data_IF_327925636104
#
_entry.id   IF_327925636104
#
_cell.length_a   1.000
_cell.length_b   1.000
_cell.length_c   1.000
_cell.angle_alpha   90.00
_cell.angle_beta   90.00
_cell.angle_gamma   90.00
#
_symmetry.space_group_name_H-M   'P 1'
#
loop_
_entity.id
_entity.type
_entity.pdbx_description
1 polymer ?
#
# COMPACT_ATOMS: atom_id res chain seq x y z
N UNK A 1 -15.06 26.79 33.39
CA UNK A 1 -15.32 26.44 32.46
C UNK A 1 -14.89 25.37 31.91
N UNK A 2 -15.60 24.50 31.74
CA UNK A 2 -14.98 23.18 31.05
C UNK A 2 -15.76 23.06 29.71
N UNK A 3 -14.26 23.08 28.65
CA UNK A 3 -14.57 23.16 27.32
C UNK A 3 -14.89 21.56 27.43
N UNK A 4 -15.98 21.00 26.72
CA UNK A 4 -16.23 19.57 26.35
C UNK A 4 -15.25 19.46 24.70
N UNK A 5 -14.29 19.05 24.87
CA UNK A 5 -13.65 18.07 23.63
C UNK A 5 -14.87 17.09 23.58
N UNK A 6 -15.57 17.08 22.47
CA UNK A 6 -15.92 16.28 21.99
C UNK A 6 -15.13 15.35 21.21
N UNK A 7 -14.80 14.29 22.35
CA UNK A 7 -13.67 13.57 22.00
C UNK A 7 -13.91 11.66 21.50
N UNK A 8 -14.62 12.27 20.37
CA UNK A 8 -15.54 11.07 19.04
C UNK A 8 -14.45 10.41 18.52
N UNK A 9 -13.65 9.55 18.84
CA UNK A 9 -12.75 8.66 18.00
C UNK A 9 -13.57 8.46 16.46
N UNK A 10 -13.11 8.63 15.31
CA UNK A 10 -13.29 8.16 13.93
C UNK A 10 -13.47 6.83 14.13
N UNK A 11 -14.57 6.33 13.55
CA UNK A 11 -14.49 5.12 13.07
C UNK A 11 -13.62 4.83 11.73
N UNK A 12 -12.70 3.48 11.86
CA UNK A 12 -12.36 3.12 11.29
C UNK A 12 -13.07 2.92 9.54
N UNK A 13 -14.40 3.35 9.49
CA UNK A 13 -14.77 3.52 8.62
C UNK A 13 -15.79 4.40 7.77
N UNK A 14 -15.95 5.40 6.86
CA UNK A 14 -17.10 6.45 6.62
C UNK A 14 -17.85 5.88 5.58
N UNK A 15 -18.83 6.15 5.77
CA UNK A 15 -19.83 6.33 4.68
C UNK A 15 -19.73 7.94 4.35
N UNK A 16 -19.70 8.18 3.31
CA UNK A 16 -18.99 9.76 2.81
C UNK A 16 -19.96 10.11 1.36
N UNK A 17 -20.21 11.03 1.50
CA UNK A 17 -20.79 11.61 0.09
C UNK A 17 -20.08 11.35 -1.62
N UNK A 18 -20.90 10.95 -2.62
CA UNK A 18 -19.87 10.85 -3.49
C UNK A 18 -20.01 12.05 -4.40
N UNK A 19 -19.23 12.57 -5.29
CA UNK A 19 -18.41 13.69 -5.91
C UNK A 19 -19.70 13.82 -7.12
N UNK A 20 -20.15 15.02 -7.53
CA UNK A 20 -20.91 15.24 -8.35
C UNK A 20 -20.63 14.81 -9.90
N UNK A 21 -19.25 14.74 -9.77
CA UNK A 21 -19.06 13.27 -11.30
C UNK A 21 -18.99 12.31 -11.53
N UNK A 22 -19.06 11.87 -13.26
CA UNK A 22 -19.71 10.61 -13.01
C UNK A 22 -18.35 9.89 -13.18
N UNK A 23 -18.58 8.23 -12.72
CA UNK A 23 -17.67 6.99 -13.01
C UNK A 23 -17.01 7.17 -14.65
N UNK A 24 -16.00 7.39 -14.79
CA UNK A 24 -15.17 7.09 -16.10
C UNK A 24 -15.35 5.18 -16.09
N UNK A 25 -15.40 4.80 -17.82
CA UNK A 25 -15.11 3.60 -18.00
C UNK A 25 -14.00 3.14 -17.81
N UNK A 26 -13.59 2.02 -17.09
CA UNK A 26 -12.02 1.44 -17.32
C UNK A 26 -12.44 -0.41 -18.14
N UNK A 27 -11.14 -0.28 -18.59
CA UNK A 27 -11.10 -1.60 -19.08
C UNK A 27 -11.63 -2.99 -18.08
N UNK A 28 -12.50 -4.14 -18.67
CA UNK A 28 -12.75 -4.95 -17.28
C UNK A 28 -11.90 -5.69 -17.01
N UNK A 29 -10.49 -5.86 -17.56
CA UNK A 29 -9.74 -6.49 -17.52
C UNK A 29 -8.77 -5.99 -16.34
N UNK A 30 -8.58 -4.96 -16.27
CA UNK A 30 -7.95 -3.80 -15.04
C UNK A 30 -8.37 -3.90 -14.00
N UNK A 31 -10.14 -3.54 -13.64
CA UNK A 31 -10.62 -4.11 -12.59
C UNK A 31 -10.48 -5.12 -12.15
N UNK A 32 -10.50 -6.30 -12.94
CA UNK A 32 -10.06 -7.73 -12.55
C UNK A 32 -8.72 -8.00 -11.89
N UNK A 33 -7.64 -7.32 -12.50
CA UNK A 33 -6.29 -7.29 -11.73
C UNK A 33 -6.18 -6.66 -10.49
N UNK A 34 -7.03 -5.78 -10.55
CA UNK A 34 -7.21 -4.98 -9.51
C UNK A 34 -7.59 -5.70 -8.27
N UNK A 35 -8.84 -6.67 -8.54
CA UNK A 35 -9.56 -7.46 -7.55
C UNK A 35 -8.53 -8.54 -7.32
N UNK A 36 -7.52 -9.14 -8.69
CA UNK A 36 -6.77 -10.09 -8.09
C UNK A 36 -5.36 -9.91 -7.05
N UNK A 37 -5.28 -8.23 -7.06
CA UNK A 37 -3.91 -7.82 -6.09
C UNK A 37 -4.53 -7.76 -4.90
N UNK A 38 -5.86 -7.70 -4.55
CA UNK A 38 -6.33 -8.00 -3.28
C UNK A 38 -6.85 -9.58 -2.86
N UNK A 39 -6.68 -10.50 -3.47
CA UNK A 39 -6.31 -11.84 -3.71
C UNK A 39 -5.34 -12.81 -3.34
N UNK A 40 -4.41 -11.65 -4.00
CA UNK A 40 -2.82 -12.03 -3.95
C UNK A 40 -2.09 -11.30 -2.44
N UNK A 41 -2.46 -10.21 -2.89
CA UNK A 41 -1.35 -10.13 -1.54
C UNK A 41 -2.21 -10.40 -0.11
N UNK A 42 -3.26 -10.49 0.52
CA UNK A 42 -4.01 -11.78 1.22
C UNK A 42 -3.26 -13.25 1.28
N UNK A 43 -3.10 -13.69 0.02
CA UNK A 43 -2.77 -15.12 -0.52
C UNK A 43 -0.93 -15.20 0.13
N UNK A 44 -0.42 -14.28 -0.06
CA UNK A 44 1.02 -13.83 0.67
C UNK A 44 1.25 -13.11 1.70
N UNK A 45 0.17 -13.41 2.79
CA UNK A 45 0.40 -12.97 4.13
C UNK A 45 0.80 -11.42 4.29
N UNK A 46 0.73 -10.28 3.09
CA UNK A 46 0.99 -8.93 2.81
C UNK A 46 -0.11 -8.23 3.57
N UNK A 47 -1.55 -8.36 2.96
CA UNK A 47 -2.56 -8.00 3.61
C UNK A 47 -3.01 -9.09 4.67
N UNK A 48 -3.88 -8.05 5.80
CA UNK A 48 -4.71 -9.21 6.59
C UNK A 48 -6.22 -8.26 6.11
N UNK A 49 -7.10 -8.14 7.10
CA UNK A 49 -8.43 -7.81 6.57
C UNK A 49 -8.18 -6.52 6.99
N UNK A 50 -7.10 -5.70 6.93
CA UNK A 50 -7.16 -3.91 6.96
C UNK A 50 -6.22 -3.32 5.90
N UNK A 51 -5.68 -4.48 5.35
CA UNK A 51 -4.70 -3.34 4.57
C UNK A 51 -5.36 -3.31 2.71
N UNK A 52 -4.70 -2.36 2.17
CA UNK A 52 -5.69 -2.49 0.70
C UNK A 52 -4.28 -1.60 -0.42
N UNK A 53 -4.95 -1.94 -1.52
CA UNK A 53 -4.41 -2.16 -2.81
C UNK A 53 -4.95 -1.15 -4.03
N UNK A 54 -4.58 0.22 -4.41
CA UNK A 54 -4.85 1.10 -5.85
C UNK A 54 -4.51 0.63 -6.46
N UNK A 55 -5.11 1.17 -7.60
CA UNK A 55 -4.46 1.75 -8.81
C UNK A 55 -4.70 2.70 -9.27
N UNK A 56 -3.91 3.68 -9.96
CA UNK A 56 -4.55 5.17 -10.60
C UNK A 56 -5.32 4.91 -12.22
N UNK A 57 -6.55 5.42 -11.67
CA UNK A 57 -7.23 5.28 -13.56
C UNK A 57 -6.35 5.36 -14.58
N UNK A 58 -6.34 5.12 -15.55
CA UNK A 58 -5.41 4.42 -16.88
C UNK A 58 -5.77 5.70 -18.07
N UNK A 59 -7.15 6.15 -17.93
CA UNK A 59 -7.06 7.13 -18.74
C UNK A 59 -7.36 8.74 -18.60
N UNK A 60 -7.11 8.71 -16.55
CA UNK A 60 -7.31 10.07 -16.51
C UNK A 60 -6.52 10.14 -14.83
N UNK A 61 -5.51 10.64 -15.01
CA UNK A 61 -4.19 11.18 -14.18
C UNK A 61 -4.73 11.09 -12.90
N UNK A 62 -6.01 12.38 -12.83
CA UNK A 62 -6.90 12.83 -11.10
C UNK A 62 -7.69 11.73 -10.47
N UNK A 63 -7.62 10.29 -11.29
CA UNK A 63 -8.54 9.39 -10.69
C UNK A 63 -7.64 8.29 -10.27
N UNK A 64 -8.19 7.44 -8.91
CA UNK A 64 -7.58 6.20 -9.13
C UNK A 64 -8.68 5.51 -9.01
N UNK A 65 -8.58 3.94 -8.36
CA UNK A 65 -9.05 2.71 -8.12
C UNK A 65 -9.17 2.29 -6.53
N UNK A 66 -10.22 2.51 -5.80
CA UNK A 66 -9.60 1.70 -4.76
C UNK A 66 -11.43 0.95 -4.37
N UNK A 67 -10.83 -0.61 -3.74
CA UNK A 67 -12.07 -1.13 -3.06
C UNK A 67 -12.66 -0.20 -2.13
N UNK A 68 -14.04 -0.79 -2.21
CA UNK A 68 -14.53 -0.24 -0.96
C UNK A 68 -13.99 -0.44 0.52
N UNK A 69 -14.40 -0.63 1.90
CA UNK A 69 -14.27 -1.08 2.95
C UNK A 69 -15.04 -2.24 3.18
N UNK A 70 -13.52 -3.12 2.96
CA UNK A 70 -13.98 -4.93 3.08
C UNK A 70 -12.83 -5.48 3.21
N UNK A 71 -12.73 -6.65 3.52
CA UNK A 71 -11.85 -7.91 3.99
C UNK A 71 -11.02 -7.92 2.51
N UNK A 72 -9.76 -7.75 2.30
CA UNK A 72 -9.34 -8.01 0.74
C UNK A 72 -10.18 -9.22 0.01
N UNK A 73 -9.85 -10.38 0.69
CA UNK A 73 -10.11 -11.94 0.29
C UNK A 73 -11.65 -11.81 -0.08
N UNK A 74 -12.55 -10.91 -0.22
CA UNK A 74 -13.70 -10.70 -0.55
C UNK A 74 -13.93 -9.92 -1.69
N UNK A 75 -13.05 -9.37 -1.56
CA UNK A 75 -13.07 -8.65 -3.19
C UNK A 75 -13.64 -8.76 -4.48
N UNK A 76 -14.57 -8.06 -4.62
CA UNK A 76 -15.13 -8.35 -6.10
C UNK A 76 -15.26 -7.41 -7.27
N UNK A 77 -15.34 -7.29 -8.38
CA UNK A 77 -15.72 -6.18 -9.32
C UNK A 77 -16.50 -5.09 -9.42
N UNK A 78 -17.31 -5.22 -8.37
CA UNK A 78 -18.48 -4.38 -7.89
C UNK A 78 -18.17 -3.92 -6.93
N UNK A 79 -17.21 -4.31 -6.23
CA UNK A 79 -16.56 -3.53 -5.11
C UNK A 79 -15.46 -2.56 -5.23
N UNK A 80 -15.01 -2.37 -6.69
CA UNK A 80 -14.48 -1.41 -6.51
C UNK A 80 -14.75 0.31 -7.21
N UNK A 81 -14.33 0.86 -6.23
CA UNK A 81 -14.58 2.63 -6.07
C UNK A 81 -13.98 3.51 -7.06
N UNK A 82 -14.41 4.37 -7.91
CA UNK A 82 -13.51 5.78 -8.29
C UNK A 82 -13.29 6.85 -7.26
N UNK A 83 -12.34 7.13 -7.24
CA UNK A 83 -11.71 7.94 -6.59
C UNK A 83 -11.41 9.22 -7.06
N UNK A 84 -11.47 10.53 -7.00
CA UNK A 84 -10.44 11.73 -7.01
C UNK A 84 -8.98 11.63 -5.99
N UNK A 85 -8.16 12.41 -6.93
CA UNK A 85 -6.67 12.45 -5.95
C UNK A 85 -7.10 13.12 -4.48
N UNK A 86 -8.22 13.28 -4.54
CA UNK A 86 -8.48 14.14 -2.87
C UNK A 86 -8.80 13.10 -1.70
N UNK A 87 -9.28 11.82 -2.14
CA UNK A 87 -9.92 11.18 -1.42
C UNK A 87 -11.56 10.97 -1.61
N UNK A 88 -11.75 12.22 -2.51
CA UNK A 88 -13.25 12.27 -2.41
C UNK A 88 -14.13 10.87 -3.40
N UNK A 89 -14.55 9.82 -2.88
CA UNK A 89 -15.41 9.05 -3.74
C UNK A 89 -16.56 9.51 -4.87
N UNK A 90 -16.62 8.42 -6.09
CA UNK A 90 -17.30 9.24 -7.18
C UNK A 90 -18.38 8.15 -7.06
N UNK A 91 -18.58 6.68 -7.25
CA UNK A 91 -19.34 5.62 -7.63
C UNK A 91 -19.72 4.95 -5.98
N UNK A 92 -19.32 5.30 -4.71
CA UNK A 92 -19.39 4.33 -3.79
C UNK A 92 -20.82 4.32 -3.78
N UNK A 93 -21.91 5.18 -4.11
CA UNK A 93 -23.43 4.97 -3.67
C UNK A 93 -23.51 4.52 -2.80
N UNK A 94 -23.29 5.11 -1.22
CA UNK A 94 -23.38 5.31 0.20
C UNK A 94 -22.60 3.85 0.73
N UNK A 95 -21.91 2.94 -0.23
CA UNK A 95 -21.19 2.11 0.55
C UNK A 95 -19.72 2.92 1.49
N UNK A 96 -19.50 2.02 2.72
CA UNK A 96 -18.56 2.50 3.15
C UNK A 96 -16.58 2.25 2.37
N UNK A 97 -16.26 3.52 2.68
CA UNK A 97 -15.00 3.51 1.95
C UNK A 97 -13.68 3.17 2.66
N UNK A 98 -12.64 3.00 2.64
CA UNK A 98 -11.26 2.99 3.49
C UNK A 98 -11.12 4.76 4.02
N UNK A 99 -10.78 4.62 5.75
CA UNK A 99 -10.66 5.81 5.99
C UNK A 99 -8.87 6.24 5.70
N UNK A 100 -8.01 5.84 5.36
CA UNK A 100 -7.10 5.52 4.98
C UNK A 100 -6.44 6.05 3.07
N UNK A 101 -7.86 6.06 2.59
CA UNK A 101 -7.86 6.57 1.39
C UNK A 101 -6.79 7.51 0.68
N UNK A 102 -6.83 8.70 1.52
CA UNK A 102 -5.68 9.82 1.37
C UNK A 102 -4.37 9.70 1.31
N UNK A 103 -3.92 8.22 2.07
CA UNK A 103 -2.56 7.81 1.94
C UNK A 103 -2.53 7.66 0.06
N UNK A 104 -3.30 6.81 -0.67
CA UNK A 104 -3.14 6.97 -2.08
C UNK A 104 -3.23 7.96 -2.83
N UNK A 105 -4.54 8.85 -2.38
CA UNK A 105 -4.81 10.14 -3.34
C UNK A 105 -3.81 10.78 -3.24
N UNK A 106 -2.84 11.02 -1.89
CA UNK A 106 -1.71 11.95 -2.11
C UNK A 106 -0.41 11.59 -2.39
N UNK A 107 -0.47 9.94 -2.28
CA UNK A 107 0.61 9.89 -3.04
C UNK A 107 1.07 10.04 -4.40
N UNK A 108 -0.22 9.78 -5.06
CA UNK A 108 -0.33 9.89 -6.69
C UNK A 108 -0.74 11.47 -7.10
N UNK A 109 -0.67 12.18 -6.19
CA UNK A 109 -0.34 13.69 -6.45
C UNK A 109 1.05 14.02 -6.28
N UNK A 110 1.81 13.44 -5.17
CA UNK A 110 3.27 13.62 -5.04
C UNK A 110 4.20 13.08 -6.57
N UNK A 111 3.66 11.48 -7.12
CA UNK A 111 4.09 10.86 -7.85
C UNK A 111 3.84 10.58 -9.07
N UNK A 112 3.53 11.60 -9.91
CA UNK A 112 2.88 11.35 -10.99
C UNK A 112 3.17 10.25 -11.85
N UNK A 113 4.67 9.56 -11.87
CA UNK A 113 5.20 8.20 -11.68
C UNK A 113 4.43 7.21 -11.63
N UNK A 114 3.88 7.16 -10.24
CA UNK A 114 3.12 6.04 -10.01
C UNK A 114 1.84 5.63 -10.51
N UNK A 115 1.45 4.09 -10.22
CA UNK A 115 0.50 3.70 -10.93
C UNK A 115 -0.70 2.96 -10.00
N UNK A 116 0.42 2.34 -9.02
CA UNK A 116 -0.08 1.65 -7.43
C UNK A 116 0.42 1.73 -6.57
N UNK A 117 -0.51 1.69 -5.87
CA UNK A 117 -0.12 2.18 -4.52
C UNK A 117 -0.89 0.70 -3.44
N UNK A 118 -0.02 0.11 -2.51
CA UNK A 118 -0.37 -0.94 -1.62
C UNK A 118 -0.25 -0.55 -0.38
N UNK A 119 -0.85 -0.89 0.65
CA UNK A 119 -0.54 -0.32 2.32
C UNK A 119 -1.05 -1.46 3.08
N UNK A 120 -0.01 -2.12 3.24
CA UNK A 120 -0.40 -3.15 4.50
C UNK A 120 0.37 -2.96 6.24
N UNK A 121 -0.15 -3.52 6.70
CA UNK A 121 0.02 -4.16 8.27
C UNK A 121 0.89 -5.30 8.14
N UNK A 122 2.19 -5.42 7.36
CA UNK A 122 2.69 -6.91 6.83
C UNK A 122 3.50 -6.96 8.22
N UNK A 123 3.56 -8.36 8.97
CA UNK A 123 3.97 -8.49 9.88
C UNK A 123 5.49 -8.52 10.43
N UNK A 124 6.03 -8.55 9.60
CA UNK A 124 7.45 -8.70 9.35
C UNK A 124 7.94 -7.42 9.37
N UNK A 125 7.79 -6.49 8.70
CA UNK A 125 7.67 -4.98 8.22
C UNK A 125 7.68 -4.45 9.47
N UNK A 126 6.28 -4.33 10.49
CA UNK A 126 6.31 -3.41 11.20
C UNK A 126 7.56 -3.17 12.25
N UNK A 127 8.04 -4.49 12.72
CA UNK A 127 9.42 -4.36 13.70
C UNK A 127 10.06 -3.26 13.38
N UNK A 128 10.28 -3.35 12.23
CA UNK A 128 11.65 -2.62 11.32
C UNK A 128 11.17 -0.52 11.50
N UNK A 129 9.69 -0.51 11.56
CA UNK A 129 9.59 0.70 11.87
C UNK A 129 9.01 1.36 13.27
N UNK A 130 9.74 1.05 14.14
CA UNK A 130 9.86 0.93 15.62
C UNK A 130 11.52 0.73 16.00
N UNK A 131 12.36 0.12 15.42
CA UNK A 131 13.39 0.53 15.80
C UNK A 131 14.54 1.10 14.87
N UNK A 132 14.52 2.52 15.39
CA UNK A 132 15.72 3.52 14.16
C UNK A 132 17.10 2.58 14.02
N UNK A 133 17.38 2.41 14.84
CA UNK A 133 18.68 1.35 14.99
C UNK A 133 18.85 0.18 13.51
N UNK A 134 17.86 -0.53 13.31
CA UNK A 134 17.70 -1.52 12.54
C UNK A 134 16.90 -0.91 11.25
N UNK A 135 17.26 -0.08 10.10
CA UNK A 135 16.65 0.12 8.92
C UNK A 135 15.97 -1.01 8.54
N UNK A 136 14.97 -1.26 7.42
CA UNK A 136 14.88 -2.28 6.17
C UNK A 136 15.52 -1.64 5.02
N UNK A 137 16.48 -2.81 5.10
CA UNK A 137 17.51 -2.69 3.96
C UNK A 137 17.38 -4.22 3.05
N UNK A 138 17.90 -3.92 2.12
CA UNK A 138 18.00 -5.24 0.63
C UNK A 138 18.64 -5.70 1.39
N UNK A 139 18.22 -7.61 1.50
CA UNK A 139 19.03 -8.19 1.85
C UNK A 139 19.69 -8.75 0.89
N UNK A 140 18.64 -9.74 0.13
CA UNK A 140 18.82 -10.07 -1.30
C UNK A 140 18.64 -9.79 -2.14
N UNK A 141 18.70 -9.87 -4.19
CA UNK A 141 18.51 -9.75 -5.39
C UNK A 141 17.02 -8.67 -5.68
N UNK A 142 16.42 -9.94 -4.82
CA UNK A 142 14.62 -9.65 -5.17
C UNK A 142 14.09 -8.63 -4.34
N UNK A 143 14.57 -7.97 -3.44
CA UNK A 143 14.49 -6.86 -2.88
C UNK A 143 15.13 -5.53 -3.06
N UNK A 144 15.78 -5.47 -3.98
CA UNK A 144 16.99 -4.31 -4.96
C UNK A 144 15.69 -2.86 -4.34
N UNK A 145 14.91 -2.83 -4.85
CA UNK A 145 14.14 -2.00 -5.04
C UNK A 145 13.52 -1.09 -3.67
N UNK A 146 14.05 -1.45 -2.73
CA UNK A 146 14.03 -0.95 -1.54
C UNK A 146 15.21 -0.09 -0.86
N UNK A 147 16.50 -0.14 -2.38
CA UNK A 147 16.96 0.77 -2.41
C UNK A 147 18.10 1.00 -1.61
N UNK A 148 18.14 2.35 -0.73
CA UNK A 148 19.44 2.77 0.53
C UNK A 148 18.64 2.08 1.93
N UNK A 149 17.49 1.72 1.87
CA UNK A 149 17.01 1.58 2.93
C UNK A 149 15.15 2.46 3.02
N UNK A 150 14.36 1.97 3.25
CA UNK A 150 12.94 2.38 3.56
C UNK A 150 12.51 3.37 4.57
N UNK A 151 12.74 4.70 4.26
CA UNK A 151 12.47 5.59 5.37
C UNK A 151 10.99 5.46 6.34
N UNK A 152 11.08 5.97 7.62
CA UNK A 152 10.06 6.09 8.65
C UNK A 152 9.76 7.01 8.70
N UNK A 153 8.39 7.42 8.15
CA UNK A 153 7.38 8.19 8.96
C UNK A 153 6.64 8.04 10.49
N UNK A 154 6.94 9.57 10.67
CA UNK A 154 6.60 9.60 12.55
C UNK A 154 6.02 10.46 11.96
N UNK A 155 4.32 10.09 12.51
CA UNK A 155 3.36 11.27 12.29
C UNK A 155 3.02 12.41 13.42
N UNK A 156 4.02 11.74 14.46
CA UNK A 156 4.64 12.68 16.03
C UNK A 156 5.05 14.19 15.28
N UNK A 157 6.04 14.41 14.46
CA UNK A 157 6.16 15.32 13.72
C UNK A 157 5.26 16.21 13.28
N UNK A 158 4.05 15.94 12.21
CA UNK A 158 2.79 16.52 11.83
C UNK A 158 2.19 16.99 13.47
N UNK A 159 1.37 15.88 14.04
CA UNK A 159 0.49 16.28 14.73
C UNK A 159 0.64 15.85 16.73
N UNK A 160 1.35 15.75 16.82
CA UNK A 160 2.31 15.85 18.21
C UNK A 160 1.96 13.98 18.89
N UNK A 161 2.00 14.08 20.45
CA UNK A 161 1.36 12.83 20.26
C UNK A 161 0.06 12.61 21.06
N UNK A 162 -0.89 11.60 20.80
CA UNK A 162 -1.87 11.40 20.70
C UNK A 162 -2.97 11.44 19.56
N UNK A 163 -2.42 10.77 18.53
CA UNK A 163 -3.27 10.54 17.18
C UNK A 163 -3.47 9.12 17.31
N UNK A 164 -4.01 7.96 16.57
CA UNK A 164 -4.56 6.70 16.55
C UNK A 164 -3.18 6.12 15.71
N UNK A 165 -2.23 7.05 15.04
CA UNK A 165 -1.56 6.20 14.03
C UNK A 165 -1.79 6.40 12.48
N UNK A 166 -3.49 6.66 12.51
CA UNK A 166 -4.02 6.23 10.85
C UNK A 166 -3.42 7.45 10.24
N UNK A 167 -3.67 7.72 8.92
CA UNK A 167 -3.57 8.73 7.81
C UNK A 167 -5.31 9.22 7.33
N UNK A 168 -5.59 9.92 7.91
CA UNK A 168 -7.41 9.96 7.69
C UNK A 168 -7.47 11.19 6.97
N UNK A 169 -6.47 11.96 6.74
CA UNK A 169 -6.84 13.48 5.86
C UNK A 169 -5.66 13.68 4.88
N UNK A 170 -5.95 14.59 3.90
CA UNK A 170 -4.86 14.87 2.87
C UNK A 170 -3.70 15.43 3.49
N UNK A 171 -3.31 15.97 4.71
CA UNK A 171 -2.54 16.66 5.47
C UNK A 171 -1.48 15.59 5.67
N UNK A 172 -1.77 14.58 6.48
CA UNK A 172 -1.17 13.21 6.88
C UNK A 172 -0.95 12.71 5.52
N UNK A 173 -1.76 12.27 4.87
CA UNK A 173 -1.06 11.57 3.47
C UNK A 173 -0.47 12.31 2.44
N UNK A 174 0.01 14.03 2.58
CA UNK A 174 0.84 14.58 1.52
C UNK A 174 2.29 14.54 2.53
N UNK A 175 2.22 14.36 4.42
CA UNK A 175 3.67 14.51 5.27
C UNK A 175 3.66 12.50 4.63
N UNK A 176 3.37 11.72 4.46
CA UNK A 176 3.33 10.55 4.79
C UNK A 176 4.21 10.40 3.13
N UNK A 177 3.51 11.00 2.09
CA UNK A 177 4.01 10.92 0.66
C UNK A 177 5.85 11.58 0.44
N UNK A 178 5.75 12.77 1.38
CA UNK A 178 6.79 13.79 1.54
C UNK A 178 7.98 12.82 2.27
N UNK A 179 7.53 12.04 3.22
CA UNK A 179 8.50 10.63 3.67
C UNK A 179 8.92 10.02 2.86
N UNK A 180 8.06 9.43 1.89
CA UNK A 180 8.18 8.31 0.79
C UNK A 180 9.79 9.08 -0.23
N UNK A 181 9.76 10.41 -0.27
CA UNK A 181 10.77 10.86 -1.90
C UNK A 181 10.30 10.36 -2.63
N UNK A 182 11.55 9.69 -3.48
CA UNK A 182 12.15 9.07 -3.94
C UNK A 182 11.63 7.73 -3.90
N UNK A 183 11.57 7.04 -2.79
CA UNK A 183 11.48 5.65 -2.30
C UNK A 183 10.36 5.02 -2.98
N UNK A 184 10.73 3.68 -2.57
CA UNK A 184 9.95 2.75 -3.33
C UNK A 184 8.65 1.98 -2.19
N UNK A 185 9.17 2.33 -0.88
CA UNK A 185 8.67 1.80 0.34
C UNK A 185 9.00 2.92 1.15
N UNK A 186 8.09 3.24 2.55
CA UNK A 186 7.87 3.75 3.37
C UNK A 186 6.91 3.03 4.57
N UNK A 187 7.78 3.23 5.76
CA UNK A 187 7.35 2.67 6.72
C UNK A 187 6.66 3.65 7.84
N UNK A 188 5.51 3.23 8.40
CA UNK A 188 4.50 4.01 9.24
C UNK A 188 4.84 3.91 10.96
N UNK A 189 5.78 4.65 11.97
CA UNK A 189 6.29 3.91 12.87
C UNK A 189 4.86 3.42 13.85
N UNK A 190 4.93 2.12 14.20
CA UNK A 190 3.85 1.25 14.85
C UNK A 190 2.87 1.47 14.50
N UNK A 191 2.34 1.09 12.64
CA UNK A 191 1.42 1.14 11.72
C UNK A 191 1.82 0.26 10.92
N UNK A 192 2.56 0.48 10.27
CA UNK A 192 2.43 -0.46 8.73
C UNK A 192 3.24 0.01 7.90
N UNK A 193 3.35 0.03 6.25
CA UNK A 193 3.80 0.38 5.28
C UNK A 193 3.11 0.89 4.11
N UNK A 194 3.62 1.18 3.43
CA UNK A 194 3.38 1.90 2.08
C UNK A 194 4.41 1.17 1.03
N UNK A 195 3.82 0.96 -0.34
CA UNK A 195 4.41 0.51 -1.23
C UNK A 195 3.99 0.84 -2.22
N UNK A 196 5.15 1.60 -3.55
CA UNK A 196 5.02 2.39 -4.92
C UNK A 196 5.05 2.03 -6.01
N UNK A 197 4.59 1.91 -7.00
CA UNK A 197 5.19 1.20 -8.38
C UNK A 197 4.61 1.63 -9.63
N UNK A 198 5.03 2.19 -10.46
CA UNK A 198 4.44 2.33 -11.77
C UNK A 198 3.78 1.54 -12.44
N UNK A 199 3.46 -0.24 -12.25
CA UNK A 199 2.09 -0.84 -12.81
C UNK A 199 1.82 -1.40 -11.13
N UNK A 200 0.46 -1.70 -11.52
CA UNK A 200 -0.07 -2.60 -10.49
C UNK A 200 0.67 -4.01 -9.80
N UNK A 201 1.07 -4.98 -11.07
CA UNK A 201 1.98 -6.07 -11.19
C UNK A 201 3.21 -5.56 -10.50
N UNK A 202 3.86 -4.79 -10.32
CA UNK A 202 5.06 -4.47 -9.73
C UNK A 202 4.62 -3.89 -7.91
N UNK A 203 3.82 -3.08 -7.88
CA UNK A 203 3.70 -2.95 -6.53
C UNK A 203 3.33 -4.05 -5.73
N UNK A 204 2.42 -4.56 -6.36
CA UNK A 204 2.11 -6.02 -5.34
C UNK A 204 3.11 -7.40 -5.02
N UNK A 205 4.12 -7.48 -6.78
CA UNK A 205 5.68 -7.71 -6.16
C UNK A 205 6.39 -7.38 -5.46
N UNK A 206 6.57 -5.92 -4.95
CA UNK A 206 6.96 -5.17 -4.26
C UNK A 206 6.88 -5.38 -2.73
N UNK A 207 5.40 -5.37 -2.88
CA UNK A 207 4.68 -5.53 -1.27
C UNK A 207 5.08 -7.00 -0.20
N UNK A 208 5.22 -7.94 -1.22
CA UNK A 208 5.24 -9.03 -1.35
C UNK A 208 6.80 -9.53 -1.06
N UNK A 209 7.75 -8.97 -1.52
CA UNK A 209 9.69 -9.34 -1.24
C UNK A 209 9.54 -8.19 -0.49
N UNK A 210 8.93 -6.94 0.18
CA UNK A 210 8.88 -6.29 1.19
C UNK A 210 8.94 -7.06 2.62
N UNK A 211 7.94 -7.98 2.80
CA UNK A 211 7.56 -8.92 3.68
C UNK A 211 8.56 -10.11 3.72
N UNK A 212 9.17 -10.08 2.60
CA UNK A 212 9.76 -11.68 2.45
C UNK A 212 11.39 -11.18 2.97
N UNK A 213 11.50 -10.47 2.40
CA UNK A 213 12.78 -9.50 2.66
C UNK A 213 12.93 -9.09 4.60
N UNK A 214 11.68 -8.51 5.14
CA UNK A 214 11.90 -8.16 6.34
C UNK A 214 11.82 -9.39 6.91
N UNK A 215 11.50 -10.15 6.66
CA UNK A 215 11.40 -11.87 7.93
C UNK A 215 12.61 -12.01 7.61
N UNK A 216 13.37 -12.02 6.62
CA UNK A 216 14.54 -12.67 6.23
C UNK A 216 15.56 -11.86 6.84
N UNK A 217 15.78 -10.70 7.18
CA UNK A 217 16.56 -9.78 7.85
C UNK A 217 16.54 -9.73 9.33
N UNK A 218 15.38 -10.08 9.76
CA UNK A 218 15.21 -10.82 11.24
C UNK A 218 15.63 -12.36 11.63
N UNK A 219 15.66 -12.43 10.51
CA UNK A 219 16.07 -13.97 10.67
C UNK A 219 17.55 -13.55 11.11
N UNK A 220 18.42 -13.50 9.84
CA UNK A 220 19.98 -13.00 9.66
C UNK A 220 20.54 -12.43 10.56
N UNK A 221 19.95 -11.46 11.54
CA UNK A 221 19.99 -11.14 12.57
C UNK A 221 20.38 -11.92 13.58
N UNK A 222 19.74 -12.78 14.05
CA UNK A 222 19.97 -13.54 14.87
C UNK A 222 21.44 -14.83 14.69
N UNK A 223 22.13 -14.55 13.14
CA UNK A 223 22.62 -14.83 12.95
C UNK A 223 24.18 -14.69 13.14
N UNK A 224 23.91 -13.18 12.82
CA UNK A 224 25.10 -12.46 13.14
C UNK A 224 25.25 -10.97 12.45
N UNK A 225 26.16 -10.60 11.95
CA UNK A 225 26.48 -8.92 11.14
C UNK A 225 26.11 -9.21 10.16
N UNK A 226 24.78 -8.79 9.19
CA UNK A 226 24.39 -8.82 8.30
C UNK A 226 25.16 -7.97 7.34
N UNK A 227 25.84 -8.53 6.06
CA UNK A 227 25.67 -7.67 4.65
C UNK A 227 25.19 -7.56 4.35
N UNK A 228 24.77 -6.46 3.99
CA UNK A 228 23.36 -6.07 2.71
C UNK A 228 24.38 -5.75 1.46
N UNK A 229 23.43 -5.79 0.37
CA UNK A 229 23.47 -5.11 -0.59
C UNK A 229 23.68 -3.76 -0.71
N UNK A 230 24.88 -3.17 -1.41
CA UNK A 230 25.28 -2.47 -2.22
C UNK A 230 24.40 -1.50 -2.68
N UNK A 231 24.61 -0.03 -2.84
CA UNK A 231 23.65 0.51 -3.56
C UNK A 231 23.63 0.16 -5.28
N UNK A 232 25.01 -0.35 -5.83
CA UNK A 232 25.31 -0.81 -6.74
C UNK A 232 24.68 -1.83 -7.39
N UNK A 233 24.49 -2.64 -6.15
CA UNK A 233 23.58 -3.98 -6.44
C UNK A 233 22.67 -4.34 -6.45
N UNK A 234 21.78 -3.03 -5.28
CA UNK A 234 20.45 -2.65 -5.46
C UNK A 234 19.78 -2.19 -6.61
N UNK A 235 20.40 -1.44 -7.15
CA UNK A 235 20.16 -0.96 -8.59
C UNK A 235 20.26 -1.97 -9.91
N UNK A 236 21.30 -2.74 -9.46
CA UNK A 236 21.50 -3.49 -10.55
C UNK A 236 20.41 -4.54 -10.85
N UNK A 237 20.40 -5.57 -9.56
CA UNK A 237 19.38 -6.20 -9.08
C UNK A 237 17.52 -5.50 -9.34
N UNK A 238 17.10 -4.79 -8.77
CA UNK A 238 16.06 -4.20 -9.32
C UNK A 238 15.57 -3.90 -10.61
N UNK A 239 16.84 -3.74 -12.07
CA UNK A 239 16.84 -3.83 -13.54
C UNK A 239 16.75 -4.75 -14.20
N UNK A 240 17.37 -5.75 -13.49
CA UNK A 240 16.98 -7.14 -14.06
C UNK A 240 16.03 -8.36 -13.50
N UNK A 241 15.49 -7.99 -12.50
CA UNK A 241 14.66 -8.68 -11.81
C UNK A 241 13.23 -8.15 -12.03
N UNK A 242 12.97 -6.84 -11.76
CA UNK A 242 12.33 -6.15 -12.48
C UNK A 242 10.70 -6.57 -13.87
N UNK A 243 11.90 -7.11 -14.57
CA UNK A 243 11.63 -7.66 -15.78
C UNK A 243 10.75 -9.05 -15.90
N UNK A 244 11.11 -9.53 -14.63
CA UNK A 244 10.48 -10.78 -14.26
C UNK A 244 9.40 -10.49 -13.75
N UNK A 245 8.70 -9.72 -13.70
CA UNK A 245 7.25 -10.13 -12.26
C UNK A 245 6.23 -10.15 -12.92
N UNK A 246 5.92 -10.06 -14.26
CA UNK A 246 4.75 -10.56 -14.75
C UNK A 246 5.00 -12.63 -14.39
N UNK A 247 6.09 -13.31 -14.14
CA UNK A 247 6.29 -14.79 -13.84
C UNK A 247 5.57 -14.99 -12.72
N UNK A 248 6.01 -13.80 -11.34
CA UNK A 248 5.52 -13.95 -10.02
C UNK A 248 4.08 -13.64 -9.95
N UNK A 249 3.54 -12.62 -10.99
CA UNK A 249 1.91 -12.69 -11.21
C UNK A 249 1.03 -13.72 -11.55
N UNK A 250 2.06 -14.40 -12.70
CA UNK A 250 1.10 -15.33 -13.00
C UNK A 250 0.45 -16.50 -12.32
N UNK A 251 1.73 -17.03 -11.83
CA UNK A 251 1.87 -17.81 -10.28
C UNK A 251 0.78 -17.63 -9.28
N UNK A 252 0.73 -16.63 -8.84
CA UNK A 252 0.46 -16.00 -7.65
C UNK A 252 -1.38 -15.30 -8.08
N UNK A 253 -1.66 -15.19 -9.31
CA UNK A 253 -2.96 -14.90 -10.04
C UNK A 253 -3.55 -16.97 -10.46
N UNK A 254 -2.92 -17.43 -10.63
CA UNK A 254 -3.39 -18.82 -10.67
C UNK A 254 -3.84 -19.24 -9.26
N UNK A 255 -3.07 -19.15 -8.40
CA UNK A 255 -3.07 -19.78 -7.21
C UNK A 255 -4.60 -19.12 -6.30
N UNK A 256 -4.33 -17.83 -6.27
CA UNK A 256 -5.70 -16.78 -6.26
C UNK A 256 -6.98 -17.23 -6.77
N UNK A 257 -7.19 -18.13 -8.14
CA UNK A 257 -8.30 -18.00 -8.64
C UNK A 257 -8.65 -19.69 -8.25
N UNK A 258 -7.46 -20.41 -8.00
CA UNK A 258 -8.06 -21.42 -7.00
C UNK A 258 -8.57 -21.93 -5.84
N UNK A 259 -8.20 -20.66 -5.28
CA UNK A 259 -8.91 -20.48 -3.83
C UNK A 259 -9.87 -19.78 -3.65
N UNK A 260 -10.19 -18.60 -4.39
CA UNK A 260 -11.72 -17.91 -5.13
C UNK A 260 -12.32 -19.22 -5.89
N UNK A 261 -11.73 -19.91 -6.63
CA UNK A 261 -13.05 -21.04 -7.12
C UNK A 261 -13.44 -21.50 -6.38
N UNK A 262 -13.11 -22.04 -4.82
CA UNK A 262 -13.89 -22.96 -3.83
C UNK A 262 -14.51 -22.08 -3.05
N UNK A 263 -14.64 -20.44 -3.42
CA UNK A 263 -16.06 -20.01 -2.68
C UNK A 263 -17.15 -19.90 -3.67
N UNK A 264 -17.19 -20.12 -5.09
CA UNK A 264 -18.67 -20.53 -5.70
C UNK A 264 -19.37 -22.00 -5.91
#
# INVERSE_FOLDING_TARGET
MCSNHDNTIPAASSTVNDSAEAPLAVDPSLIQDLVFANHILFDQGVLDAFGHVSMRHPDDANRFLLCRNMAPAQATVQDIVQFQLDGTPIDAAGRPVYLERFIHGELYKARPDVMAVVHSHSPSVVPFSVVKEAPLRPLCHMAGFIGAGAPIFEIRDVVGDGSSLLVTDNRLGAALAASLAGSSVVLMRGHGSTVVADTLKKAVYRAVYTEINARAQLQASQLGAITFLSPAEAQATTATIETQVGRAWDLWKKKAEHTAGYLR
#
